data_IF_942696029585
#
_entry.id   IF_942696029585
#
_cell.length_a   1.000
_cell.length_b   1.000
_cell.length_c   1.000
_cell.angle_alpha   90.00
_cell.angle_beta   90.00
_cell.angle_gamma   90.00
#
_symmetry.space_group_name_H-M   'P 1'
#
loop_
_entity.id
_entity.type
_entity.pdbx_description
1 polymer ?
#
# COMPACT_ATOMS: atom_id res chain seq x y z
N UNK A 1 60.50 -46.36 -25.95
CA UNK A 1 59.78 -46.63 -27.58
C UNK A 1 58.95 -45.56 -27.69
N UNK A 2 58.79 -45.14 -29.26
CA UNK A 2 57.64 -43.53 -29.16
C UNK A 2 56.36 -44.84 -29.67
N UNK A 3 55.69 -44.62 -28.80
CA UNK A 3 53.96 -44.77 -29.58
C UNK A 3 53.29 -43.95 -30.75
N UNK A 4 53.69 -44.09 -32.18
CA UNK A 4 53.27 -43.25 -33.24
C UNK A 4 51.51 -43.47 -33.58
N UNK A 5 50.79 -42.69 -32.85
CA UNK A 5 49.10 -42.75 -33.55
C UNK A 5 49.23 -43.22 -34.45
N UNK A 6 48.84 -43.36 -35.78
CA UNK A 6 48.14 -43.03 -36.97
C UNK A 6 47.03 -42.77 -37.24
N UNK A 7 46.20 -41.19 -36.63
CA UNK A 7 44.76 -41.31 -36.58
C UNK A 7 44.76 -41.03 -37.88
N UNK A 8 43.87 -42.26 -38.94
CA UNK A 8 43.39 -42.35 -39.89
C UNK A 8 42.08 -41.26 -40.46
N UNK A 9 42.20 -40.28 -41.04
CA UNK A 9 41.64 -39.30 -41.69
C UNK A 9 39.81 -39.34 -41.33
N UNK A 10 39.62 -40.65 -41.54
CA UNK A 10 38.23 -41.26 -41.45
C UNK A 10 37.42 -41.12 -40.05
N UNK A 11 38.94 -41.38 -38.99
CA UNK A 11 38.59 -41.63 -37.59
C UNK A 11 38.26 -39.70 -37.08
N UNK A 12 38.46 -38.80 -37.92
CA UNK A 12 38.65 -37.72 -37.50
C UNK A 12 37.28 -37.28 -38.10
N UNK A 13 37.01 -37.27 -39.24
CA UNK A 13 35.48 -37.20 -39.64
C UNK A 13 34.30 -37.72 -39.04
N UNK A 14 34.46 -38.93 -38.61
CA UNK A 14 33.58 -39.76 -37.53
C UNK A 14 32.95 -38.85 -36.47
N UNK A 15 34.20 -38.19 -35.65
CA UNK A 15 34.14 -37.77 -34.61
C UNK A 15 33.75 -36.00 -35.09
N UNK A 16 33.38 -35.34 -35.54
CA UNK A 16 33.45 -34.43 -36.18
C UNK A 16 31.83 -34.43 -36.18
N UNK A 17 31.21 -35.36 -37.13
CA UNK A 17 29.90 -35.78 -37.37
C UNK A 17 29.32 -36.01 -36.35
N UNK A 18 29.75 -37.08 -35.23
CA UNK A 18 29.04 -37.18 -33.75
C UNK A 18 29.08 -36.39 -33.62
N UNK A 19 29.80 -35.24 -32.90
CA UNK A 19 29.86 -33.90 -32.31
C UNK A 19 28.65 -33.22 -33.05
N UNK A 20 28.49 -32.85 -34.15
CA UNK A 20 27.43 -32.42 -34.73
C UNK A 20 26.54 -32.82 -33.99
N UNK A 21 25.78 -33.72 -34.05
CA UNK A 21 24.57 -34.77 -33.86
C UNK A 21 24.48 -34.41 -32.56
N UNK A 22 25.67 -34.38 -31.32
CA UNK A 22 25.23 -34.52 -30.09
C UNK A 22 24.70 -32.53 -29.73
N UNK A 23 25.41 -31.77 -30.75
CA UNK A 23 24.91 -30.43 -30.07
C UNK A 23 23.28 -30.49 -30.99
N UNK A 24 22.81 -30.36 -32.36
CA UNK A 24 21.83 -30.70 -32.30
C UNK A 24 20.41 -31.37 -31.52
N UNK A 25 21.15 -32.70 -30.74
CA UNK A 25 20.43 -33.44 -29.56
C UNK A 25 20.30 -32.84 -28.46
N UNK A 26 21.07 -31.90 -27.84
CA UNK A 26 21.13 -30.90 -26.86
C UNK A 26 20.41 -29.88 -27.08
N UNK A 27 20.67 -29.29 -28.17
CA UNK A 27 19.47 -28.11 -28.37
C UNK A 27 17.97 -28.17 -28.47
N UNK A 28 17.63 -29.54 -28.80
CA UNK A 28 16.22 -30.17 -29.37
C UNK A 28 16.03 -30.79 -27.62
N UNK A 29 16.94 -31.21 -27.31
CA UNK A 29 16.43 -31.31 -25.84
C UNK A 29 16.07 -30.22 -24.85
N UNK A 30 16.83 -29.43 -24.84
CA UNK A 30 16.82 -27.96 -24.48
C UNK A 30 15.88 -27.03 -24.80
N UNK A 31 15.28 -27.10 -25.94
CA UNK A 31 14.17 -26.17 -26.69
C UNK A 31 12.96 -27.41 -26.02
N UNK A 32 13.16 -27.96 -25.77
CA UNK A 32 11.71 -29.00 -25.29
C UNK A 32 11.93 -29.49 -24.07
N UNK A 33 12.33 -29.25 -23.23
CA UNK A 33 12.24 -29.17 -21.74
C UNK A 33 11.87 -27.81 -21.20
N UNK A 34 12.38 -26.77 -21.84
CA UNK A 34 11.33 -25.46 -21.29
C UNK A 34 9.95 -25.60 -21.00
N UNK A 35 9.16 -26.07 -19.84
CA UNK A 35 8.06 -26.48 -19.53
C UNK A 35 7.52 -24.72 -19.52
N UNK A 36 5.80 -25.12 -19.36
CA UNK A 36 5.22 -23.80 -19.98
C UNK A 36 5.97 -22.61 -18.54
N UNK A 37 6.03 -21.31 -19.36
CA UNK A 37 6.37 -20.70 -18.29
C UNK A 37 5.52 -20.71 -17.14
N UNK A 38 6.65 -20.10 -15.78
CA UNK A 38 5.76 -20.16 -14.55
C UNK A 38 5.28 -18.79 -14.76
N UNK A 39 3.91 -19.21 -15.21
CA UNK A 39 3.05 -17.75 -14.82
C UNK A 39 2.88 -17.37 -13.19
N UNK A 40 3.79 -16.62 -13.06
CA UNK A 40 3.65 -16.89 -11.77
C UNK A 40 3.31 -15.19 -11.55
N UNK A 41 2.16 -14.88 -11.60
CA UNK A 41 1.11 -13.37 -11.92
C UNK A 41 -0.29 -13.65 -12.04
N UNK A 42 -0.99 -12.57 -11.27
CA UNK A 42 -2.52 -13.03 -11.06
C UNK A 42 -2.63 -12.35 -12.70
N UNK A 43 -3.77 -12.14 -13.19
CA UNK A 43 -4.02 -11.54 -14.67
C UNK A 43 -4.42 -9.91 -14.01
N UNK A 44 -4.40 -9.19 -15.14
CA UNK A 44 -4.64 -7.84 -14.96
C UNK A 44 -6.04 -7.62 -14.88
N UNK A 45 -7.19 -8.65 -15.48
CA UNK A 45 -8.90 -8.56 -14.72
C UNK A 45 -8.61 -8.85 -13.72
N UNK A 46 -8.02 -9.83 -13.22
CA UNK A 46 -8.08 -10.29 -12.21
C UNK A 46 -7.80 -9.42 -10.55
N UNK A 47 -6.67 -8.20 -10.71
CA UNK A 47 -6.30 -7.60 -10.24
C UNK A 47 -7.59 -6.08 -10.10
N UNK A 48 -8.00 -5.80 -11.43
CA UNK A 48 -8.88 -4.79 -11.42
C UNK A 48 -10.33 -5.41 -10.86
N UNK A 49 -10.68 -6.37 -10.86
CA UNK A 49 -11.82 -6.97 -10.16
C UNK A 49 -11.83 -6.80 -8.44
N UNK A 50 -10.22 -6.73 -8.52
CA UNK A 50 -10.40 -6.85 -6.78
C UNK A 50 -10.38 -5.21 -6.59
N UNK A 51 -9.40 -4.71 -7.23
CA UNK A 51 -9.71 -3.14 -6.65
C UNK A 51 -11.27 -2.45 -6.88
N UNK A 52 -12.25 -2.78 -7.88
CA UNK A 52 -13.31 -2.20 -8.03
C UNK A 52 -14.23 -2.59 -6.47
N UNK A 53 -14.02 -3.69 -6.33
CA UNK A 53 -14.47 -4.76 -4.85
C UNK A 53 -14.43 -3.71 -3.62
N UNK A 54 -12.39 -3.62 -3.61
CA UNK A 54 -12.60 -2.58 -2.67
C UNK A 54 -12.68 -1.29 -2.37
N UNK A 55 -12.99 -0.41 -3.75
CA UNK A 55 -13.35 1.04 -3.99
C UNK A 55 -14.92 0.63 -3.67
N UNK A 56 -15.76 0.28 -4.14
CA UNK A 56 -17.13 -0.14 -4.01
C UNK A 56 -17.70 -0.68 -2.40
N UNK A 57 -16.69 -1.20 -1.79
CA UNK A 57 -16.69 -1.69 -0.15
C UNK A 57 -16.84 -0.24 0.66
N UNK A 58 -15.62 0.48 -0.17
CA UNK A 58 -15.20 1.76 0.64
C UNK A 58 -15.96 2.55 0.85
N UNK A 59 -16.92 2.95 -0.63
CA UNK A 59 -18.02 4.11 -0.61
C UNK A 59 -18.90 3.62 0.15
N UNK A 60 -19.35 2.60 0.13
CA UNK A 60 -20.89 1.89 1.18
C UNK A 60 -20.66 2.28 1.89
N UNK A 61 -19.31 1.80 3.05
CA UNK A 61 -18.88 1.86 4.18
C UNK A 61 -19.23 3.27 4.31
N UNK A 62 -18.71 4.15 4.04
CA UNK A 62 -18.62 5.39 3.69
C UNK A 62 -19.99 6.06 4.00
N UNK A 63 -20.67 6.19 2.91
CA UNK A 63 -22.17 5.94 2.73
C UNK A 63 -23.22 6.08 4.10
N UNK A 64 -22.64 5.08 4.23
CA UNK A 64 -23.52 4.53 5.48
C UNK A 64 -22.83 4.76 7.01
N UNK A 65 -21.95 5.75 6.98
CA UNK A 65 -21.12 6.49 8.16
C UNK A 65 -20.63 5.20 9.08
N UNK A 66 -20.26 3.88 8.64
CA UNK A 66 -19.65 2.74 8.86
C UNK A 66 -17.92 2.76 8.56
N UNK A 67 -17.38 1.87 9.89
CA UNK A 67 -16.31 1.85 9.93
C UNK A 67 -15.59 0.76 9.06
N UNK A 68 -14.18 0.64 8.83
CA UNK A 68 -13.75 -0.20 8.08
C UNK A 68 -13.53 -1.44 9.02
N UNK A 69 -14.38 -2.93 9.05
CA UNK A 69 -13.63 -3.75 10.13
C UNK A 69 -12.98 -4.50 9.38
N UNK A 70 -12.49 -5.06 8.03
CA UNK A 70 -11.92 -6.02 7.78
C UNK A 70 -11.75 -6.21 5.93
N UNK A 71 -10.95 -5.63 5.51
CA UNK A 71 -10.44 -6.24 3.85
C UNK A 71 -9.98 -7.44 3.76
N UNK A 72 -10.79 -8.13 2.85
CA UNK A 72 -10.68 -9.90 2.97
C UNK A 72 -9.29 -9.83 1.78
N UNK A 73 -8.43 -10.24 1.86
CA UNK A 73 -7.22 -10.27 0.83
C UNK A 73 -7.37 -10.88 0.02
N UNK A 74 -8.11 -11.76 -0.75
CA UNK A 74 -8.08 -12.78 -1.18
C UNK A 74 -9.39 -12.92 -1.96
N UNK A 75 -10.27 -12.03 -1.55
CA UNK A 75 -11.93 -11.77 -2.20
C UNK A 75 -11.73 -10.40 -2.70
N UNK A 76 -10.65 -9.31 -1.89
CA UNK A 76 -11.50 -7.51 -2.29
C UNK A 76 -12.72 -7.40 -1.41
N UNK A 77 -13.31 -8.28 -0.63
CA UNK A 77 -14.13 -7.77 0.36
C UNK A 77 -13.99 -7.08 1.21
N UNK A 78 -15.18 -5.58 1.35
CA UNK A 78 -14.88 -4.81 2.63
C UNK A 78 -15.94 -5.28 3.59
N UNK A 79 -15.78 -5.37 4.47
CA UNK A 79 -16.70 -5.60 5.81
C UNK A 79 -16.82 -4.59 6.39
N UNK A 80 -18.01 -3.64 6.66
CA UNK A 80 -18.24 -2.47 7.32
C UNK A 80 -18.68 -2.71 8.80
N UNK A 81 -18.58 -1.87 9.79
CA UNK A 81 -19.24 -2.38 11.42
C UNK A 81 -19.75 -0.86 11.89
N UNK A 82 -20.76 -0.84 12.40
CA UNK A 82 -20.93 0.34 13.40
C UNK A 82 -19.94 0.74 14.28
N UNK A 83 -19.06 1.72 14.12
CA UNK A 83 -18.77 2.06 14.58
C UNK A 83 -19.20 2.35 15.69
N UNK A 84 -17.80 0.98 16.91
CA UNK A 84 -18.25 0.66 18.81
C UNK A 84 -17.67 1.72 19.09
N UNK A 85 -17.45 2.74 19.03
CA UNK A 85 -16.76 3.89 19.59
C UNK A 85 -18.08 5.40 19.79
N UNK A 86 -18.32 4.89 21.02
CA UNK A 86 -19.11 6.23 21.59
C UNK A 86 -17.88 7.01 21.64
N UNK A 87 -18.03 8.39 20.56
CA UNK A 87 -17.22 9.32 21.05
C UNK A 87 -15.78 9.17 20.97
N UNK A 88 -15.01 8.28 20.42
CA UNK A 88 -13.67 8.21 20.20
C UNK A 88 -13.23 7.92 18.86
N UNK A 89 -12.86 8.99 17.84
CA UNK A 89 -11.79 8.98 16.94
C UNK A 89 -11.12 8.00 16.61
N UNK A 90 -10.99 7.93 15.03
CA UNK A 90 -10.83 7.16 13.77
C UNK A 90 -9.21 6.82 14.53
N UNK A 91 -8.56 6.10 14.90
CA UNK A 91 -7.12 5.42 15.29
C UNK A 91 -6.38 5.13 13.80
N UNK A 92 -5.63 6.84 13.70
CA UNK A 92 -4.89 6.17 12.33
C UNK A 92 -3.60 5.87 12.94
N UNK A 93 -2.78 4.75 13.04
CA UNK A 93 -1.34 4.52 13.38
C UNK A 93 -1.41 4.92 14.64
N UNK A 94 -0.70 4.57 15.53
CA UNK A 94 -0.43 4.21 17.34
C UNK A 94 0.51 6.13 17.19
N UNK A 95 0.93 6.33 16.10
CA UNK A 95 1.62 7.58 16.38
C UNK A 95 1.18 8.53 15.85
N UNK A 96 0.14 8.55 15.61
CA UNK A 96 -1.27 10.27 15.33
C UNK A 96 -2.40 10.02 16.74
N UNK A 97 -1.97 11.23 16.76
CA UNK A 97 -2.99 11.22 18.26
C UNK A 97 -3.94 12.65 17.07
N UNK A 98 -4.77 12.68 17.24
CA UNK A 98 -6.34 13.39 16.89
C UNK A 98 -6.74 13.81 17.81
N UNK A 99 -6.96 15.36 17.43
CA UNK A 99 -7.47 16.23 18.94
C UNK A 99 -8.82 17.21 18.15
N UNK A 100 -9.77 17.37 18.72
CA UNK A 100 -10.71 18.41 18.28
C UNK A 100 -11.35 19.47 19.31
N UNK A 101 -11.57 20.27 19.24
CA UNK A 101 -11.63 21.23 20.43
C UNK A 101 -12.60 22.49 19.80
N UNK A 102 -13.37 23.32 20.53
CA UNK A 102 -14.02 24.60 19.94
C UNK A 102 -13.38 25.83 20.92
N UNK A 103 -12.41 25.37 21.53
CA UNK A 103 -11.58 26.31 22.31
C UNK A 103 -10.39 25.58 22.55
N UNK A 104 -9.39 27.16 23.22
CA UNK A 104 -7.70 26.52 23.46
C UNK A 104 -7.68 25.20 23.69
N UNK A 105 -6.92 24.36 23.72
CA UNK A 105 -6.64 23.31 24.26
C UNK A 105 -5.44 22.39 23.86
N UNK A 106 -4.53 21.97 24.96
CA UNK A 106 -2.83 21.90 24.62
C UNK A 106 -2.83 20.21 24.22
N UNK A 107 -2.30 20.33 23.28
CA UNK A 107 -2.09 18.68 22.70
C UNK A 107 -1.42 18.36 23.39
N UNK A 108 -0.09 18.34 23.33
CA UNK A 108 0.38 18.13 24.25
C UNK A 108 2.17 17.64 23.88
N UNK A 109 3.04 16.58 24.11
CA UNK A 109 4.35 16.78 23.48
C UNK A 109 4.51 15.57 21.91
N UNK A 110 4.74 16.33 21.11
CA UNK A 110 4.80 15.72 19.63
C UNK A 110 5.65 16.13 18.98
N UNK A 111 6.32 15.35 18.14
CA UNK A 111 7.23 15.35 17.35
C UNK A 111 6.77 16.89 16.02
N UNK A 112 5.46 16.80 15.71
CA UNK A 112 4.83 17.57 14.70
C UNK A 112 3.27 17.56 15.09
N UNK A 113 2.55 18.69 14.76
CA UNK A 113 1.26 19.03 14.93
C UNK A 113 0.23 19.68 13.35
N UNK A 114 -0.35 19.36 13.13
CA UNK A 114 -1.04 20.36 11.46
C UNK A 114 -2.40 20.71 11.87
N UNK A 115 -2.70 21.26 11.44
CA UNK A 115 -4.64 21.40 11.37
C UNK A 115 -5.47 20.55 10.45
N UNK A 116 -6.25 20.21 10.66
CA UNK A 116 -7.02 18.89 9.40
C UNK A 116 -8.23 19.44 8.81
N UNK A 117 -8.85 19.98 10.08
CA UNK A 117 -10.59 20.72 9.86
C UNK A 117 -10.80 21.93 10.35
N UNK A 118 -11.41 22.91 9.72
CA UNK A 118 -12.41 23.56 10.43
C UNK A 118 -13.77 23.47 10.07
N UNK A 119 -14.67 22.79 10.96
CA UNK A 119 -16.32 22.73 11.20
C UNK A 119 -16.89 24.36 11.87
N UNK A 120 -17.66 24.54 11.23
CA UNK A 120 -18.66 25.83 11.55
C UNK A 120 -19.75 24.59 12.66
N UNK A 121 -20.40 25.20 13.58
CA UNK A 121 -21.24 24.45 14.10
C UNK A 121 -22.13 23.59 13.57
N UNK A 122 -22.95 24.55 12.70
CA UNK A 122 -24.02 24.83 11.43
C UNK A 122 -23.28 23.33 10.28
N UNK A 123 -22.21 22.95 10.39
CA UNK A 123 -21.95 21.99 9.62
C UNK A 123 -21.40 22.62 8.20
N UNK A 124 -20.98 23.93 8.17
CA UNK A 124 -20.82 24.07 6.90
C UNK A 124 -18.64 24.20 6.97
N UNK A 125 -18.26 23.89 5.88
CA UNK A 125 -16.77 23.75 6.04
C UNK A 125 -16.10 25.03 5.34
N UNK A 126 -16.04 26.07 6.64
CA UNK A 126 -14.99 26.83 6.47
C UNK A 126 -13.48 27.23 5.57
N UNK A 127 -12.90 27.62 4.70
CA UNK A 127 -12.06 27.66 4.08
C UNK A 127 -10.95 28.04 5.00
N UNK A 128 -9.61 27.52 4.38
CA UNK A 128 -8.17 27.45 5.76
C UNK A 128 -7.97 29.07 6.54
N UNK A 129 -8.87 30.17 6.77
CA UNK A 129 -8.34 31.38 7.35
C UNK A 129 -9.42 31.97 8.26
N UNK A 130 -10.07 31.15 8.74
CA UNK A 130 -11.30 31.41 9.93
C UNK A 130 -10.95 30.73 11.38
N UNK A 131 -10.31 31.11 12.36
CA UNK A 131 -10.17 31.59 13.62
C UNK A 131 -9.47 30.21 14.27
N UNK A 132 -8.59 29.30 13.23
CA UNK A 132 -7.99 27.75 13.99
C UNK A 132 -6.04 28.00 13.80
N UNK A 133 -5.74 27.84 14.85
CA UNK A 133 -3.95 27.47 14.73
C UNK A 133 -3.64 26.44 15.49
N UNK A 134 -2.69 26.15 15.28
CA UNK A 134 -1.47 24.92 16.11
C UNK A 134 -0.30 26.16 16.26
N UNK A 135 -0.08 25.91 17.52
CA UNK A 135 1.48 26.21 17.97
C UNK A 135 2.24 25.97 18.45
N UNK A 136 3.35 25.62 18.53
CA UNK A 136 4.27 24.80 19.33
C UNK A 136 5.10 25.79 20.56
N UNK A 137 5.35 25.50 21.29
CA UNK A 137 6.25 26.41 22.83
C UNK A 137 6.78 25.01 23.54
N UNK A 138 8.38 25.00 23.75
CA UNK A 138 8.90 24.21 24.54
C UNK A 138 8.72 23.24 24.16
N UNK A 139 8.61 22.34 23.11
CA UNK A 139 8.21 21.43 22.58
C UNK A 139 6.38 20.89 23.13
N UNK A 140 5.68 21.24 23.25
CA UNK A 140 4.60 21.37 23.29
C UNK A 140 3.71 22.01 22.33
N UNK A 141 2.55 21.23 22.38
CA UNK A 141 1.21 21.78 21.24
C UNK A 141 0.24 21.93 21.71
N UNK A 142 -0.08 23.15 21.37
CA UNK A 142 -1.98 23.79 21.67
C UNK A 142 -2.41 24.08 20.16
N UNK A 143 -3.69 23.70 20.45
CA UNK A 143 -4.54 24.05 19.47
C UNK A 143 -5.50 25.31 19.76
N UNK A 144 -5.07 26.31 19.38
CA UNK A 144 -6.12 27.82 19.47
C UNK A 144 -7.50 27.70 18.31
N UNK A 145 -8.57 28.31 19.00
CA UNK A 145 -9.66 28.26 18.53
C UNK A 145 -9.95 29.40 18.75
N UNK A 146 -10.09 30.74 17.62
CA UNK A 146 -10.49 31.79 17.76
C UNK A 146 -12.22 32.08 16.90
N UNK A 147 -12.86 32.29 17.93
CA UNK A 147 -14.57 32.96 17.59
C UNK A 147 -15.00 32.68 18.10
N UNK A 148 -16.68 32.73 17.38
CA UNK A 148 -17.81 32.33 18.57
C UNK A 148 -17.83 30.94 18.91
N UNK A 149 -17.69 30.57 17.78
CA UNK A 149 -18.38 28.62 17.56
C UNK A 149 -17.21 27.78 16.57
N UNK A 150 -16.10 28.45 16.13
CA UNK A 150 -15.22 27.34 15.28
C UNK A 150 -14.89 26.12 16.11
N UNK A 151 -15.37 24.99 15.53
CA UNK A 151 -14.59 23.36 15.78
C UNK A 151 -13.73 23.00 15.06
N UNK A 152 -12.13 23.34 16.07
CA UNK A 152 -10.85 22.42 15.13
C UNK A 152 -10.52 21.84 15.40
N UNK A 153 -9.80 20.81 13.98
CA UNK A 153 -9.59 19.73 14.82
C UNK A 153 -7.84 19.61 14.07
N UNK A 154 -6.76 19.10 14.95
CA UNK A 154 -5.52 18.79 14.82
C UNK A 154 -5.41 17.61 15.02
N UNK A 155 -4.32 17.26 14.22
CA UNK A 155 -3.32 15.89 14.19
C UNK A 155 -2.54 16.09 14.33
N UNK A 156 -1.18 15.09 15.64
CA UNK A 156 -0.21 15.21 15.74
C UNK A 156 0.18 13.65 15.72
N UNK A 157 1.79 14.33 15.42
CA UNK A 157 2.40 12.89 15.32
C UNK A 157 3.86 12.51 15.63
N UNK A 158 4.12 11.82 16.27
CA UNK A 158 5.32 11.43 17.32
C UNK A 158 6.37 10.71 16.64
#
# INVERSE_FOLDING_TARGET
MSVNINISNKAVYTLITLAIVLVIAIGINAYNSGGPPSTMGHSIEEIEGVQAKITNGLTACSGANLAIKTINPDTGAVTCETDDVGSGGIILNSNVYTRTASGDTPLGTHAFCFLTQIRNLDGSSSGINGGCEVRESSGSWTLYAYGTEPTCTARCVD
#
